data_IF_431698177257
#
_entry.id   IF_431698177257
#
_cell.length_a   1.000
_cell.length_b   1.000
_cell.length_c   1.000
_cell.angle_alpha   90.00
_cell.angle_beta   90.00
_cell.angle_gamma   90.00
#
_symmetry.space_group_name_H-M   'P 1'
#
loop_
_entity.id
_entity.type
_entity.pdbx_description
1 polymer ?
#
# COMPACT_ATOMS: atom_id res chain seq x y z
N UNK A 1 -5.89 -5.32 23.60
CA UNK A 1 -5.30 -6.45 23.08
C UNK A 1 -6.10 -7.71 23.79
N UNK A 2 -7.16 -7.47 24.33
CA UNK A 2 -7.92 -8.55 25.11
C UNK A 2 -9.12 -9.74 24.70
N UNK A 3 -9.64 -9.05 23.23
CA UNK A 3 -10.72 -9.36 22.57
C UNK A 3 -10.63 -10.58 21.60
N UNK A 4 -9.54 -10.66 20.73
CA UNK A 4 -8.94 -11.50 19.79
C UNK A 4 -8.16 -12.49 19.89
N UNK A 5 -7.85 -12.91 21.41
CA UNK A 5 -7.25 -14.02 21.87
C UNK A 5 -6.22 -14.98 21.00
N UNK A 6 -6.04 -14.06 19.58
CA UNK A 6 -4.67 -15.12 19.01
C UNK A 6 -5.40 -15.11 17.53
N UNK A 7 -6.24 -14.95 17.14
CA UNK A 7 -7.03 -14.76 16.06
C UNK A 7 -7.16 -13.76 15.35
N UNK A 8 -7.16 -13.94 13.97
CA UNK A 8 -7.14 -13.03 12.77
C UNK A 8 -8.49 -11.80 13.02
N UNK A 9 -9.10 -12.63 13.10
CA UNK A 9 -11.15 -12.04 13.29
C UNK A 9 -11.56 -12.14 14.71
N UNK A 10 -12.17 -11.51 14.74
CA UNK A 10 -13.19 -11.76 16.30
C UNK A 10 -13.99 -12.77 15.83
N UNK A 11 -14.25 -13.98 16.70
CA UNK A 11 -14.90 -15.10 16.71
C UNK A 11 -16.07 -14.93 16.82
N UNK A 12 -17.32 -15.44 16.16
CA UNK A 12 -18.93 -15.12 15.95
C UNK A 12 -19.02 -15.19 17.58
N UNK A 13 -18.59 -15.77 18.75
CA UNK A 13 -19.07 -15.61 19.57
C UNK A 13 -18.57 -14.88 20.83
N UNK A 14 -17.56 -14.00 20.36
CA UNK A 14 -16.87 -12.82 21.13
C UNK A 14 -17.42 -11.24 20.38
N UNK A 15 -18.46 -11.02 19.39
CA UNK A 15 -19.05 -9.91 18.90
C UNK A 15 -19.10 -9.68 17.81
N UNK A 16 -19.79 -8.82 16.93
CA UNK A 16 -20.34 -8.36 15.64
C UNK A 16 -18.83 -8.31 14.96
N UNK A 17 -18.83 -9.07 13.94
CA UNK A 17 -17.78 -9.05 12.15
C UNK A 17 -18.72 -8.21 11.41
N UNK A 18 -17.64 -6.96 11.15
CA UNK A 18 -18.96 -6.39 9.67
C UNK A 18 -17.71 -7.33 9.10
N UNK A 19 -18.55 -7.87 8.21
CA UNK A 19 -18.06 -8.69 6.64
C UNK A 19 -18.28 -7.67 5.70
N UNK A 20 -18.82 -6.38 5.30
CA UNK A 20 -18.37 -5.59 4.27
C UNK A 20 -17.80 -4.47 4.67
N UNK A 21 -16.48 -4.17 3.79
CA UNK A 21 -16.03 -2.85 4.04
C UNK A 21 -17.03 -1.60 2.83
N UNK A 22 -17.06 -0.36 2.66
CA UNK A 22 -18.01 -0.14 2.20
C UNK A 22 -16.86 1.54 1.57
N UNK A 23 -15.39 0.90 1.39
CA UNK A 23 -14.42 1.67 1.29
C UNK A 23 -13.63 1.21 0.15
N UNK A 24 -13.07 0.22 -0.06
CA UNK A 24 -11.85 -0.38 -0.65
C UNK A 24 -12.61 -1.00 -1.60
N UNK A 25 -12.18 -0.83 -2.99
CA UNK A 25 -12.25 -1.71 -4.25
C UNK A 25 -12.13 -3.25 -3.77
N UNK A 26 -13.34 -3.98 -4.55
CA UNK A 26 -12.71 -5.64 -4.30
C UNK A 26 -11.40 -5.93 -4.58
N UNK A 27 -10.58 -5.48 -5.32
CA UNK A 27 -9.50 -5.70 -5.78
C UNK A 27 -7.93 -5.37 -4.88
N UNK A 28 -8.74 -4.39 -3.98
CA UNK A 28 -7.69 -3.66 -2.86
C UNK A 28 -8.00 -5.09 -1.42
N UNK A 29 -9.24 -5.10 -1.58
CA UNK A 29 -10.07 -5.57 -0.48
C UNK A 29 -9.87 -7.01 -0.09
N UNK A 30 -9.36 -7.88 -1.26
CA UNK A 30 -9.47 -9.69 -1.47
C UNK A 30 -8.13 -9.59 -0.93
N UNK A 31 -6.76 -9.02 -1.32
CA UNK A 31 -5.69 -8.98 -1.03
C UNK A 31 -5.46 -9.17 0.88
N UNK A 32 -6.42 -7.77 1.32
CA UNK A 32 -6.28 -7.39 3.13
C UNK A 32 -7.07 -8.30 3.45
N UNK A 33 -8.14 -9.01 3.02
CA UNK A 33 -8.98 -10.07 3.41
C UNK A 33 -8.10 -11.29 3.60
N UNK A 34 -7.63 -12.00 2.26
CA UNK A 34 -7.13 -13.46 2.20
C UNK A 34 -5.62 -12.93 3.57
N UNK A 35 -4.87 -11.64 3.51
CA UNK A 35 -3.66 -11.26 4.16
C UNK A 35 -4.35 -11.28 5.86
N UNK A 36 -5.04 -10.77 5.98
CA UNK A 36 -5.45 -10.54 7.23
C UNK A 36 -6.81 -10.69 7.97
N UNK A 37 -7.97 -10.95 7.29
CA UNK A 37 -9.04 -11.59 7.62
C UNK A 37 -9.44 -13.03 6.79
N UNK A 38 -8.81 -13.39 6.82
CA UNK A 38 -9.03 -15.19 6.64
C UNK A 38 -10.38 -14.74 5.36
N UNK A 39 -9.89 -14.77 4.44
CA UNK A 39 -10.78 -14.46 3.28
C UNK A 39 -11.89 -14.08 3.99
N UNK A 40 -12.53 -13.42 5.22
CA UNK A 40 -14.13 -13.57 5.24
C UNK A 40 -14.34 -12.00 5.62
N UNK A 41 -13.11 -10.83 4.58
CA UNK A 41 -13.64 -9.22 4.70
C UNK A 41 -14.01 -9.19 3.08
N UNK A 42 -15.85 -8.83 2.58
CA UNK A 42 -16.01 -8.76 1.53
C UNK A 42 -16.41 -7.16 1.09
N UNK A 43 -16.95 -6.69 0.20
CA UNK A 43 -17.03 -5.24 -0.10
C UNK A 43 -18.59 -4.75 -0.61
N UNK A 44 -19.02 -4.06 -0.50
CA UNK A 44 -20.56 -3.40 -1.35
C UNK A 44 -20.26 -3.31 -2.36
N UNK A 45 -21.20 -3.66 -3.51
CA UNK A 45 -20.42 -3.55 -4.89
C UNK A 45 -20.81 -1.91 -5.55
N UNK A 46 -21.06 -1.36 -5.06
CA UNK A 46 -20.50 0.42 -5.47
C UNK A 46 -19.11 0.58 -5.13
N UNK A 47 -18.02 0.01 -4.36
CA UNK A 47 -16.83 0.07 -4.05
C UNK A 47 -15.87 -0.11 -5.80
N UNK A 48 -16.53 -1.13 -6.40
CA UNK A 48 -16.17 -1.68 -7.17
C UNK A 48 -16.21 -0.83 -8.70
N UNK A 49 -16.63 0.65 -8.36
CA UNK A 49 -16.67 1.30 -9.14
C UNK A 49 -15.38 2.63 -8.76
N UNK A 50 -14.70 2.06 -7.60
CA UNK A 50 -13.11 3.02 -7.21
C UNK A 50 -12.23 2.35 -8.46
N UNK A 51 -11.95 3.67 -9.32
CA UNK A 51 -10.56 3.61 -9.92
C UNK A 51 -9.98 4.92 -10.63
N UNK A 52 -8.95 4.18 -11.21
CA UNK A 52 -8.23 5.44 -11.61
C UNK A 52 -8.27 5.52 -13.13
N UNK A 53 -8.71 6.52 -13.95
CA UNK A 53 -8.41 6.16 -15.14
C UNK A 53 -7.33 6.46 -16.11
N UNK A 54 -6.56 5.15 -16.33
CA UNK A 54 -5.35 5.83 -17.06
C UNK A 54 -5.65 6.23 -18.66
N UNK A 55 -4.95 7.11 -19.05
CA UNK A 55 -4.20 7.60 -20.52
C UNK A 55 -3.84 6.93 -21.42
N UNK A 56 -3.41 6.44 -22.30
CA UNK A 56 -2.42 6.24 -23.54
C UNK A 56 -1.13 6.23 -23.35
N UNK A 57 -1.23 7.80 -22.83
CA UNK A 57 0.24 7.30 -22.39
C UNK A 57 0.80 7.81 -20.37
N UNK A 58 -0.25 6.95 -20.24
CA UNK A 58 -0.08 6.13 -18.68
C UNK A 58 1.38 5.10 -18.51
N UNK A 59 2.46 5.36 -17.81
CA UNK A 59 3.50 4.42 -18.36
C UNK A 59 4.32 4.13 -16.78
N UNK A 60 3.93 4.48 -15.53
CA UNK A 60 3.88 4.34 -14.45
C UNK A 60 3.18 3.97 -13.21
N UNK A 61 1.71 4.05 -13.49
CA UNK A 61 1.08 3.41 -12.85
C UNK A 61 0.57 2.21 -13.46
N UNK A 62 0.19 0.98 -13.32
CA UNK A 62 0.15 0.16 -13.82
C UNK A 62 -1.33 -1.10 -13.70
N UNK A 63 -1.87 0.28 -12.96
CA UNK A 63 -3.47 -0.55 -13.01
C UNK A 63 -4.47 0.60 -12.49
N UNK A 64 -5.85 0.08 -12.68
CA UNK A 64 -6.63 1.02 -12.40
C UNK A 64 -7.07 0.93 -11.06
N UNK A 65 -7.12 -0.05 -10.11
CA UNK A 65 -7.32 -0.72 -9.24
C UNK A 65 -6.57 -1.65 -8.43
N UNK A 66 -6.91 -1.81 -7.44
CA UNK A 66 -6.19 -3.03 -6.38
C UNK A 66 -4.67 -2.40 -5.92
N UNK A 67 -3.93 -3.35 -6.24
CA UNK A 67 -2.50 -3.57 -5.21
C UNK A 67 -1.49 -3.50 -6.73
N UNK A 68 -0.61 -2.60 -7.04
CA UNK A 68 0.39 -2.09 -7.77
C UNK A 68 1.54 -2.66 -7.09
N UNK A 69 2.71 -3.08 -7.30
CA UNK A 69 4.14 -2.69 -6.86
C UNK A 69 4.73 -2.51 -8.38
N UNK A 70 5.88 -1.42 -8.24
CA UNK A 70 6.55 -0.55 -9.03
C UNK A 70 8.20 -0.74 -7.66
N UNK A 71 8.76 -1.75 -8.81
CA UNK A 71 10.44 -1.82 -8.30
C UNK A 71 10.89 -0.42 -8.46
N UNK A 72 11.91 -0.49 -7.57
CA UNK A 72 13.01 0.62 -7.37
C UNK A 72 14.48 -0.20 -7.05
N UNK A 73 15.36 0.09 -8.14
CA UNK A 73 16.82 -0.74 -7.87
C UNK A 73 17.37 0.73 -7.25
N UNK A 74 18.01 0.51 -6.03
CA UNK A 74 19.04 1.22 -4.93
C UNK A 74 19.77 0.33 -4.26
N UNK A 75 20.79 0.62 -3.79
CA UNK A 75 22.02 0.15 -3.03
C UNK A 75 22.05 0.96 -1.60
N UNK A 76 22.66 0.17 0.02
CA UNK A 76 23.35 1.34 0.48
C UNK A 76 21.95 2.11 1.09
N UNK A 77 20.76 2.25 1.27
CA UNK A 77 19.65 2.69 1.77
C UNK A 77 19.20 1.94 3.06
N UNK A 78 19.42 2.72 3.81
CA UNK A 78 18.63 1.91 5.39
C UNK A 78 17.64 2.74 5.81
N UNK A 79 16.89 3.76 5.89
CA UNK A 79 16.21 4.70 5.74
C UNK A 79 15.42 5.56 5.17
N UNK A 80 15.99 5.82 3.72
CA UNK A 80 15.60 6.95 3.39
C UNK A 80 16.07 6.74 1.88
N UNK A 81 15.49 6.40 0.64
CA UNK A 81 16.10 6.42 -0.75
C UNK A 81 15.28 7.52 -1.73
N UNK A 82 16.25 8.43 -2.12
CA UNK A 82 16.38 9.02 -3.29
C UNK A 82 15.98 8.90 -4.40
N UNK A 83 16.12 7.81 -4.76
CA UNK A 83 15.45 6.97 -6.12
C UNK A 83 14.31 6.41 -6.02
N UNK A 84 13.75 6.27 -4.53
CA UNK A 84 12.62 5.87 -4.44
C UNK A 84 11.74 7.42 -4.46
N UNK A 85 12.21 8.25 -3.73
CA UNK A 85 11.36 9.37 -3.92
C UNK A 85 10.98 10.27 -5.04
N UNK A 86 12.24 9.97 -5.68
CA UNK A 86 12.22 10.46 -7.40
C UNK A 86 10.91 9.57 -8.25
N UNK A 87 10.72 8.49 -8.36
CA UNK A 87 10.06 7.39 -8.79
C UNK A 87 8.63 8.06 -8.43
N UNK A 88 8.28 8.39 -7.00
CA UNK A 88 7.12 8.76 -6.15
C UNK A 88 6.83 9.95 -7.15
N UNK A 89 7.39 10.66 -6.89
CA UNK A 89 7.25 12.56 -7.68
C UNK A 89 7.05 11.82 -8.93
N UNK A 90 7.36 11.29 -9.91
CA UNK A 90 6.78 11.01 -11.00
C UNK A 90 5.68 10.38 -10.99
N UNK A 91 5.34 9.21 -10.41
CA UNK A 91 4.04 8.70 -10.53
C UNK A 91 3.09 9.98 -9.62
N UNK A 92 3.29 10.34 -9.26
CA UNK A 92 2.65 12.12 -8.75
C UNK A 92 2.08 12.49 -9.33
N UNK A 93 3.30 12.67 -10.13
CA UNK A 93 3.05 13.77 -11.75
C UNK A 93 2.09 13.02 -12.47
N UNK A 94 2.24 11.73 -12.89
CA UNK A 94 1.38 11.27 -13.96
C UNK A 94 0.02 11.01 -13.06
N UNK A 95 -0.07 10.94 -11.92
CA UNK A 95 -1.74 10.62 -11.28
C UNK A 95 -2.01 12.00 -11.62
N UNK A 96 -2.07 12.70 -10.93
CA UNK A 96 -2.38 14.31 -11.02
C UNK A 96 -2.78 14.88 -12.67
N UNK A 97 -2.25 14.17 -13.45
CA UNK A 97 -2.72 14.23 -14.99
C UNK A 97 -4.04 13.15 -15.01
N UNK A 98 -4.32 12.62 -14.22
CA UNK A 98 -5.37 11.52 -14.72
C UNK A 98 -6.69 12.03 -13.83
N UNK A 99 -7.98 11.34 -13.93
CA UNK A 99 -9.18 11.03 -13.55
C UNK A 99 -9.84 9.99 -12.31
N UNK A 100 -10.21 10.27 -11.55
CA UNK A 100 -10.66 9.09 -10.74
C UNK A 100 -12.21 8.91 -10.63
N UNK A 101 -12.52 8.17 -10.35
CA UNK A 101 -14.03 7.39 -10.32
C UNK A 101 -14.28 7.01 -8.74
N UNK A 102 -15.30 7.77 -8.07
CA UNK A 102 -15.26 7.36 -6.40
C UNK A 102 -16.56 6.08 -6.40
N UNK A 103 -16.87 5.98 -5.49
CA UNK A 103 -18.15 4.33 -5.13
C UNK A 103 -19.19 4.90 -5.87
N UNK A 104 -19.90 6.13 -5.87
CA UNK A 104 -21.36 6.79 -6.54
C UNK A 104 -20.67 6.99 -8.44
N UNK A 105 -19.80 6.37 -8.77
CA UNK A 105 -19.56 6.46 -9.83
C UNK A 105 -19.36 8.08 -10.40
N UNK A 106 -18.80 8.98 -9.84
CA UNK A 106 -18.80 10.59 -9.83
C UNK A 106 -17.04 10.32 -10.54
N UNK A 107 -16.98 10.74 -12.10
CA UNK A 107 -15.75 10.82 -12.25
C UNK A 107 -15.30 12.80 -12.13
N UNK A 108 -13.81 12.67 -12.06
CA UNK A 108 -13.38 14.01 -11.12
C UNK A 108 -11.83 14.30 -11.63
N UNK A 109 -11.20 15.03 -11.86
CA UNK A 109 -9.42 15.33 -12.02
C UNK A 109 -9.11 14.52 -10.66
N UNK A 110 -7.66 14.31 -10.47
CA UNK A 110 -7.11 13.56 -9.49
C UNK A 110 -6.93 15.24 -8.94
N UNK A 111 -6.71 15.10 -7.54
CA UNK A 111 -5.99 16.09 -6.81
C UNK A 111 -5.41 16.11 -5.93
N UNK A 112 -4.45 16.43 -5.26
CA UNK A 112 -3.28 16.17 -4.48
C UNK A 112 -3.73 15.61 -3.03
N UNK A 113 -5.37 16.00 -2.81
CA UNK A 113 -5.79 15.22 -1.62
C UNK A 113 -6.64 14.11 -1.60
N UNK A 114 -6.17 13.42 -3.34
CA UNK A 114 -6.95 11.99 -3.24
C UNK A 114 -5.89 11.52 -3.55
N UNK A 115 -4.43 11.61 -3.24
CA UNK A 115 -3.09 10.92 -2.68
C UNK A 115 -2.50 10.84 -1.31
N UNK A 116 -2.23 9.63 -0.71
CA UNK A 116 -1.98 9.60 0.53
C UNK A 116 -0.57 8.50 0.08
N UNK A 117 0.99 9.38 1.01
CA UNK A 117 1.77 8.69 0.64
C UNK A 117 2.48 8.64 2.24
N UNK A 118 3.02 6.84 2.30
CA UNK A 118 3.03 6.44 3.83
C UNK A 118 4.67 5.86 3.34
N UNK A 119 5.60 6.09 4.39
CA UNK A 119 6.38 5.35 4.72
C UNK A 119 7.24 5.05 6.16
N UNK A 120 8.14 3.89 6.11
CA UNK A 120 7.88 3.46 7.37
C UNK A 120 8.81 4.31 8.56
N UNK A 121 9.54 5.17 7.95
CA UNK A 121 10.79 5.85 8.57
C UNK A 121 10.49 7.73 8.38
N UNK A 122 10.77 8.34 9.29
CA UNK A 122 10.53 9.80 9.70
C UNK A 122 11.36 10.57 8.49
N UNK A 123 12.68 10.04 8.13
CA UNK A 123 13.55 10.25 7.12
C UNK A 123 12.88 9.86 5.62
N UNK A 124 12.48 9.38 5.50
CA UNK A 124 12.17 9.01 3.93
C UNK A 124 10.51 9.88 3.81
N UNK A 125 10.23 10.36 4.92
CA UNK A 125 9.10 10.92 5.21
C UNK A 125 8.92 12.64 4.97
N UNK A 126 10.60 13.11 5.22
CA UNK A 126 11.14 13.90 4.89
C UNK A 126 11.68 14.67 3.49
N UNK A 127 12.13 13.44 3.13
CA UNK A 127 12.76 13.63 1.46
C UNK A 127 11.42 13.66 0.80
N UNK A 128 10.84 13.02 1.10
CA UNK A 128 9.44 13.27 0.14
C UNK A 128 8.22 14.46 0.22
N UNK A 129 8.56 14.82 1.59
CA UNK A 129 8.03 16.38 1.85
C UNK A 129 8.70 17.79 1.35
N UNK A 130 9.76 17.60 0.75
CA UNK A 130 10.84 18.34 0.56
C UNK A 130 10.74 18.42 -0.80
N UNK A 131 10.07 17.38 -1.78
CA UNK A 131 10.03 17.06 -3.00
C UNK A 131 8.40 17.26 -3.55
N UNK A 132 7.39 16.93 -3.41
CA UNK A 132 6.01 16.76 -3.32
C UNK A 132 5.19 18.13 -2.98
N UNK A 133 4.64 18.29 -3.62
CA UNK A 133 3.29 19.28 -3.25
C UNK A 133 2.86 19.06 -1.45
N UNK A 134 3.19 20.41 -0.91
CA UNK A 134 2.76 20.18 0.11
C UNK A 134 1.20 20.28 0.63
N UNK A 135 0.16 20.14 -0.28
CA UNK A 135 -0.81 19.55 -0.03
C UNK A 135 -1.43 18.06 -0.26
N UNK A 136 -0.27 17.32 -0.44
CA UNK A 136 -0.46 15.78 -0.52
C UNK A 136 0.07 15.31 0.89
N UNK A 137 -0.65 14.04 1.42
CA UNK A 137 -0.54 14.26 3.04
C UNK A 137 0.39 13.15 2.81
N UNK A 138 1.58 13.18 3.69
CA UNK A 138 2.97 12.11 3.70
C UNK A 138 3.02 12.01 5.20
N UNK A 139 3.53 10.62 5.37
CA UNK A 139 3.94 10.48 6.87
C UNK A 139 3.46 9.07 7.41
N UNK A 140 4.04 8.27 8.41
CA UNK A 140 4.14 6.94 8.69
C UNK A 140 2.70 6.34 9.21
N UNK A 141 2.88 5.40 8.50
CA UNK A 141 1.30 4.16 9.23
C UNK A 141 0.64 4.62 10.72
N UNK A 142 1.22 4.60 11.64
CA UNK A 142 0.91 5.29 12.50
C UNK A 142 0.57 6.44 13.00
N UNK A 143 0.97 7.69 11.77
CA UNK A 143 0.24 9.29 12.13
C UNK A 143 -1.16 9.09 11.35
N UNK A 144 -1.59 7.72 10.56
CA UNK A 144 -3.11 8.33 9.60
C UNK A 144 -4.05 7.03 10.10
N UNK A 145 -4.34 6.94 11.32
CA UNK A 145 -5.23 6.51 12.06
C UNK A 145 -6.67 6.91 11.35
N UNK A 146 -7.42 6.19 10.35
CA UNK A 146 -8.69 6.74 9.55
C UNK A 146 -8.75 7.49 8.73
N UNK A 147 -7.52 7.91 8.22
CA UNK A 147 -7.27 8.40 6.73
C UNK A 147 -7.14 7.97 5.76
N UNK A 148 -8.18 8.14 4.70
CA UNK A 148 -8.06 7.35 3.17
C UNK A 148 -8.01 8.08 1.96
N UNK A 149 -7.85 7.75 0.94
CA UNK A 149 -7.36 8.20 -0.08
C UNK A 149 -7.83 7.42 -1.70
N UNK A 150 -8.47 7.61 -2.76
CA UNK A 150 -8.46 7.15 -3.69
C UNK A 150 -7.11 6.15 -4.06
N UNK A 151 -5.86 7.32 -4.18
CA UNK A 151 -4.66 6.53 -4.06
C UNK A 151 -3.84 6.52 -2.85
N UNK A 152 -2.88 5.02 -2.75
CA UNK A 152 -2.20 5.40 -1.54
C UNK A 152 -1.04 4.82 -2.09
N UNK A 153 0.41 5.44 -1.82
CA UNK A 153 1.47 5.29 -2.26
C UNK A 153 2.08 4.93 -0.82
N UNK A 154 3.02 3.74 -0.80
CA UNK A 154 3.74 3.30 0.13
C UNK A 154 5.29 2.58 -0.15
N UNK A 155 6.32 3.80 0.23
CA UNK A 155 7.66 3.80 0.36
C UNK A 155 8.13 2.55 1.23
N UNK A 156 8.87 1.89 0.99
CA UNK A 156 9.43 1.03 2.09
C UNK A 156 10.98 1.09 1.95
N UNK A 157 11.91 1.74 1.28
CA UNK A 157 12.69 2.65 1.21
C UNK A 157 13.55 2.49 1.91
N UNK A 158 14.34 0.99 1.96
CA UNK A 158 15.18 0.49 2.63
C UNK A 158 15.71 -0.73 1.51
N UNK A 159 16.88 -1.04 0.88
CA UNK A 159 17.73 -1.77 -0.07
C UNK A 159 17.27 -2.94 0.05
N UNK A 160 17.21 -3.60 1.65
CA UNK A 160 17.36 -4.90 1.99
C UNK A 160 16.94 -4.70 3.67
N UNK A 161 17.01 -6.02 3.92
CA UNK A 161 16.08 -5.86 5.30
C UNK A 161 17.35 -6.12 6.66
N UNK A 162 18.64 -6.25 6.03
CA UNK A 162 19.53 -6.13 6.76
C UNK A 162 20.10 -4.70 7.21
N UNK A 163 20.02 -3.53 6.23
CA UNK A 163 20.36 -2.32 6.18
C UNK A 163 19.34 -1.68 6.86
N UNK A 164 17.91 -2.08 7.32
CA UNK A 164 17.15 -1.84 7.54
C UNK A 164 17.10 -1.45 9.45
N UNK A 165 17.65 -0.27 9.96
CA UNK A 165 18.01 -0.31 11.64
C UNK A 165 17.53 -0.32 12.51
N UNK A 166 16.08 -0.82 12.43
CA UNK A 166 14.92 -1.60 13.00
C UNK A 166 14.30 -2.79 12.49
N UNK A 167 15.01 -3.43 11.35
CA UNK A 167 14.78 -4.82 10.96
C UNK A 167 13.92 -5.19 10.11
N UNK A 168 13.46 -6.41 9.32
CA UNK A 168 12.41 -7.02 9.00
C UNK A 168 11.67 -6.92 9.93
N UNK A 169 11.15 -7.48 10.55
CA UNK A 169 9.69 -7.04 11.30
C UNK A 169 9.27 -5.62 11.78
N UNK A 170 10.15 -4.17 11.47
CA UNK A 170 9.62 -3.37 11.56
C UNK A 170 8.87 -2.59 10.02
N UNK A 171 9.94 -3.11 9.88
CA UNK A 171 9.81 -2.41 8.11
C UNK A 171 8.72 -3.41 7.20
N UNK A 172 8.42 -4.76 7.18
CA UNK A 172 7.54 -5.64 6.46
C UNK A 172 6.58 -6.14 7.67
N UNK A 173 6.50 -4.98 8.81
CA UNK A 173 5.30 -5.78 9.35
C UNK A 173 4.13 -5.78 8.75
N UNK A 174 3.35 -6.96 9.20
CA UNK A 174 2.01 -7.27 8.25
C UNK A 174 0.97 -6.53 9.07
N UNK A 175 0.75 -5.85 10.22
CA UNK A 175 -0.50 -5.27 10.03
C UNK A 175 -0.10 -3.12 9.76
N UNK A 176 1.42 -2.89 9.72
CA UNK A 176 1.35 -1.44 9.40
C UNK A 176 1.59 -1.86 7.75
N UNK A 177 2.17 -2.93 6.70
CA UNK A 177 1.68 -2.99 5.43
C UNK A 177 0.22 -2.92 5.39
N UNK A 178 -0.95 -3.83 6.36
CA UNK A 178 -2.42 -3.93 5.87
C UNK A 178 -2.97 -2.70 5.93
N UNK A 179 -2.54 -1.94 7.22
CA UNK A 179 -2.96 -0.33 6.95
C UNK A 179 -2.85 0.28 6.32
N UNK A 180 -1.58 0.13 5.94
CA UNK A 180 -1.16 1.48 4.79
C UNK A 180 -1.48 0.45 3.23
N UNK A 181 -1.81 -0.21 3.07
CA UNK A 181 -2.35 -0.64 1.90
C UNK A 181 -4.25 -0.21 2.07
N UNK A 182 -4.62 -0.73 2.85
CA UNK A 182 -6.27 -0.89 3.32
C UNK A 182 -6.31 0.68 3.17
N UNK A 183 -5.70 1.62 3.16
CA UNK A 183 -6.29 3.18 3.12
C UNK A 183 -6.72 3.80 1.63
N UNK A 184 -6.24 2.30 0.72
CA UNK A 184 -6.70 2.47 -0.76
C UNK A 184 -7.95 2.60 -1.20
N UNK A 185 -8.97 3.09 -1.69
CA UNK A 185 -10.30 3.06 -1.76
C UNK A 185 -9.93 2.57 -3.14
N UNK A 186 -9.17 3.13 -4.66
CA UNK A 186 -9.14 2.26 -5.42
C UNK A 186 -7.64 1.65 -5.58
N UNK A 187 -6.47 2.25 -5.63
CA UNK A 187 -5.48 1.74 -5.70
C UNK A 187 -4.57 1.94 -5.14
N UNK A 188 -3.47 0.98 -4.39
CA UNK A 188 -2.21 1.37 -3.27
C UNK A 188 -1.16 0.76 -4.08
N UNK A 189 -0.07 1.59 -4.11
CA UNK A 189 0.94 1.67 -5.45
C UNK A 189 1.99 1.35 -4.25
N UNK A 190 2.98 0.04 -3.99
CA UNK A 190 3.62 -0.21 -3.16
C UNK A 190 5.35 -0.38 -3.79
N UNK A 191 6.63 0.99 -3.68
CA UNK A 191 7.23 0.77 -4.29
C UNK A 191 8.39 0.67 -3.09
N UNK A 192 9.18 -0.32 -3.94
CA UNK A 192 10.22 -0.66 -2.95
C UNK A 192 11.49 -1.76 -3.70
N UNK A 193 12.57 -1.47 -3.00
CA UNK A 193 13.98 -2.53 -3.94
C UNK A 193 13.37 -4.33 -3.66
N UNK A 194 13.89 -4.35 -5.58
CA UNK A 194 13.08 -5.71 -5.04
C UNK A 194 14.55 -6.97 -4.59
N UNK A 195 15.38 -6.69 -3.89
CA UNK A 195 16.49 -7.43 -3.15
C UNK A 195 15.59 -6.92 -1.63
N UNK A 196 14.82 -6.70 -1.42
CA UNK A 196 13.90 -7.37 -0.04
C UNK A 196 12.99 -7.88 0.21
N UNK A 197 13.26 -8.66 -1.16
CA UNK A 197 12.58 -10.15 -1.38
C UNK A 197 13.59 -11.34 -1.56
N UNK A 198 14.97 -11.19 -1.46
CA UNK A 198 16.26 -11.92 -2.12
C UNK A 198 16.85 -12.15 -0.25
N UNK A 199 16.09 -12.12 0.09
CA UNK A 199 16.52 -12.46 1.91
C UNK A 199 16.96 -13.18 2.40
N UNK A 200 18.21 -14.17 3.08
CA UNK A 200 18.74 -15.11 3.57
C UNK A 200 17.63 -15.00 4.77
N UNK A 201 16.61 -15.32 5.28
CA UNK A 201 15.83 -15.47 6.14
C UNK A 201 16.47 -16.15 7.44
N UNK A 202 16.96 -15.87 8.42
CA UNK A 202 17.71 -16.08 9.88
C UNK A 202 16.34 -16.70 10.75
N UNK A 203 15.28 -16.34 10.88
CA UNK A 203 14.08 -17.02 11.01
C UNK A 203 12.89 -17.34 10.77
N UNK A 204 11.74 -18.63 11.27
CA UNK A 204 10.70 -18.38 10.44
C UNK A 204 9.85 -17.16 10.78
N UNK A 205 10.25 -16.61 11.38
CA UNK A 205 9.18 -14.95 11.24
C UNK A 205 9.37 -14.59 10.55
N UNK A 206 11.27 -14.39 9.78
CA UNK A 206 11.44 -13.41 8.81
C UNK A 206 10.88 -13.84 7.49
N UNK A 207 10.78 -15.09 7.10
CA UNK A 207 9.97 -15.76 6.54
C UNK A 207 9.35 -15.77 6.25
N UNK A 208 7.88 -15.53 6.86
CA UNK A 208 6.83 -15.15 7.02
C UNK A 208 6.79 -13.53 6.46
N UNK A 209 7.41 -12.96 7.39
CA UNK A 209 7.71 -11.08 6.63
C UNK A 209 8.03 -10.98 5.49
N UNK A 210 9.00 -11.99 4.61
CA UNK A 210 9.47 -11.62 3.52
C UNK A 210 8.16 -12.40 2.44
N UNK A 211 7.52 -13.82 2.93
CA UNK A 211 6.73 -14.05 2.08
C UNK A 211 5.38 -12.98 1.92
N UNK A 212 4.78 -12.52 3.07
CA UNK A 212 4.13 -10.97 2.93
C UNK A 212 4.13 -10.33 1.84
N UNK A 213 5.61 -9.81 1.41
CA UNK A 213 5.97 -8.93 0.85
C UNK A 213 5.63 -9.37 -0.95
N UNK A 214 6.45 -10.72 -0.52
CA UNK A 214 6.31 -12.04 -2.14
C UNK A 214 4.78 -12.08 -2.59
N UNK A 215 3.77 -12.33 -1.41
CA UNK A 215 2.63 -12.68 -2.07
C UNK A 215 1.93 -11.42 -2.53
N UNK A 216 2.12 -10.14 -1.89
CA UNK A 216 1.91 -9.01 -2.03
C UNK A 216 2.11 -8.90 -3.89
N UNK A 217 3.45 -8.56 -4.34
CA UNK A 217 4.29 -8.56 -5.25
C UNK A 217 3.39 -9.61 -6.44
N UNK A 218 3.56 -10.87 -5.72
CA UNK A 218 2.23 -11.85 -6.79
C UNK A 218 1.22 -11.52 -7.15
N UNK A 219 0.37 -10.83 -5.97
CA UNK A 219 -1.05 -10.61 -6.20
C UNK A 219 -1.12 -9.62 -7.17
N UNK A 220 0.03 -8.39 -6.94
CA UNK A 220 -0.12 -7.47 -8.63
C UNK A 220 0.01 -7.36 -9.49
N UNK A 221 1.36 -8.37 -9.69
CA UNK A 221 1.47 -8.75 -11.08
C UNK A 221 0.11 -10.05 -11.87
N UNK A 222 -0.39 -10.65 -10.91
CA UNK A 222 -1.72 -11.35 -11.05
C UNK A 222 -3.05 -10.38 -11.74
N UNK A 223 -3.18 -9.51 -11.27
CA UNK A 223 -4.39 -8.49 -11.73
C UNK A 223 -3.83 -7.04 -12.57
N UNK A 224 -2.70 -6.84 -12.98
CA UNK A 224 -1.97 -6.24 -14.12
C UNK A 224 -2.18 -7.30 -15.19
N UNK A 225 -3.30 -7.21 -16.30
CA UNK A 225 -2.96 -7.90 -17.51
C UNK A 225 -2.25 -7.20 -18.59
N UNK A 226 -0.94 -7.09 -18.96
CA UNK A 226 -0.24 -6.57 -19.87
C UNK A 226 -1.04 -6.63 -21.01
#
# INVERSE_FOLDING_TARGET
EYLLAGNATVPPDLGIFLEATRRMHPDVCRFVSDAVYEGRLGTIPETARHRVLLGADTSLVPAESGIAWVPVEHDGCAQSSDEECEKIVAIVEELLRRRVVDRHGVERPMTVADILVVAPFNLQVRCLREQLDPGIRIGSVDKFQGREAPVVIVSLCSSTLEESPRGAAFLLNPNRLNVAVSRAEALAIVVGCPELMDVRCKSVEEMRLVNLLCHLVQYAEEASPV
#
